data_IF_604831629038
#
_entry.id   IF_604831629038
#
_cell.length_a   1.000
_cell.length_b   1.000
_cell.length_c   1.000
_cell.angle_alpha   90.00
_cell.angle_beta   90.00
_cell.angle_gamma   90.00
#
_symmetry.space_group_name_H-M   'P 1'
#
loop_
_entity.id
_entity.type
_entity.pdbx_description
1 polymer ?
#
# COMPACT_ATOMS: atom_id res chain seq x y z
N UNK A 1 -12.66 -8.98 -18.88
CA UNK A 1 -12.49 -10.70 -17.85
C UNK A 1 -12.03 -9.99 -16.29
N UNK A 2 -12.13 -10.60 -15.21
CA UNK A 2 -11.42 -10.32 -14.20
C UNK A 2 -10.00 -11.58 -14.10
N UNK A 3 -9.58 -10.84 -14.26
CA UNK A 3 -7.74 -11.68 -13.65
C UNK A 3 -7.47 -11.36 -12.18
N UNK A 4 -8.71 -11.15 -11.27
CA UNK A 4 -7.97 -10.75 -9.87
C UNK A 4 -8.87 -12.01 -9.71
N UNK A 5 -8.40 -12.89 -8.83
CA UNK A 5 -8.79 -13.61 -7.96
C UNK A 5 -8.55 -13.91 -6.64
N UNK A 6 -9.23 -14.47 -5.67
CA UNK A 6 -8.60 -14.53 -4.05
C UNK A 6 -8.99 -12.97 -3.47
N UNK A 7 -8.31 -12.30 -2.73
CA UNK A 7 -8.62 -11.95 -1.69
C UNK A 7 -8.24 -10.33 -2.44
N UNK A 8 -8.30 -10.19 -3.45
CA UNK A 8 -7.73 -8.42 -4.04
C UNK A 8 -9.50 -8.34 -5.24
N UNK A 9 -10.26 -9.70 -4.95
CA UNK A 9 -11.44 -9.69 -6.29
C UNK A 9 -12.66 -9.09 -5.27
N UNK A 10 -13.21 -8.29 -6.09
CA UNK A 10 -14.91 -8.04 -5.86
C UNK A 10 -15.74 -8.99 -5.60
N UNK A 11 -16.02 -9.23 -4.54
CA UNK A 11 -17.33 -10.43 -4.70
C UNK A 11 -18.44 -10.30 -5.30
N UNK A 12 -18.34 -11.55 -5.29
CA UNK A 12 -20.28 -11.66 -6.64
C UNK A 12 -21.19 -10.95 -6.79
N UNK A 13 -21.22 -10.32 -4.98
CA UNK A 13 -22.71 -9.71 -5.05
C UNK A 13 -21.90 -7.99 -5.36
N UNK A 14 -20.60 -7.90 -4.99
CA UNK A 14 -20.15 -6.38 -5.29
C UNK A 14 -20.36 -5.69 -3.60
N UNK A 15 -20.69 -6.51 -2.89
CA UNK A 15 -21.02 -5.77 -1.42
C UNK A 15 -19.39 -5.57 -1.13
N UNK A 16 -18.32 -6.33 -1.27
CA UNK A 16 -17.29 -6.02 -0.54
C UNK A 16 -16.41 -5.69 -1.84
N UNK A 17 -15.58 -4.67 -1.71
CA UNK A 17 -14.74 -4.54 -1.97
C UNK A 17 -13.54 -4.68 -1.55
N UNK A 18 -11.81 -5.27 -2.09
CA UNK A 18 -10.97 -5.06 -1.37
C UNK A 18 -10.38 -3.74 -0.69
N UNK A 19 -9.47 -3.72 0.59
CA UNK A 19 -9.23 -2.95 1.55
C UNK A 19 -7.57 -3.54 1.08
N UNK A 20 -6.65 -2.42 0.61
CA UNK A 20 -5.40 -2.46 0.46
C UNK A 20 -4.77 -0.98 1.73
N UNK A 21 -3.75 -2.34 1.75
CA UNK A 21 -3.18 -0.88 2.98
C UNK A 21 -1.54 -0.13 2.23
N UNK A 22 -1.17 0.99 2.36
CA UNK A 22 -0.16 1.33 1.62
C UNK A 22 0.85 1.87 2.38
N UNK A 23 1.78 1.00 1.96
CA UNK A 23 3.45 1.55 3.13
C UNK A 23 3.90 2.99 1.99
N UNK A 24 5.26 3.39 3.22
CA UNK A 24 5.44 4.75 2.70
C UNK A 24 6.39 4.80 1.56
N UNK A 25 6.73 3.53 0.89
CA UNK A 25 7.37 3.33 -0.03
C UNK A 25 6.72 3.58 -1.42
N UNK A 26 5.45 2.97 -1.40
CA UNK A 26 4.47 3.14 -2.32
C UNK A 26 3.93 4.48 -2.17
N UNK A 27 3.48 5.55 -1.07
CA UNK A 27 3.52 6.72 -1.26
C UNK A 27 4.60 7.47 -1.58
N UNK A 28 5.89 7.53 -1.69
CA UNK A 28 6.90 8.08 -2.42
C UNK A 28 6.92 7.84 -3.50
N UNK A 29 6.80 6.78 -4.37
CA UNK A 29 6.83 6.37 -5.68
C UNK A 29 6.75 7.54 -6.47
N UNK A 30 5.10 8.03 -6.28
CA UNK A 30 4.95 9.05 -7.10
C UNK A 30 6.26 10.00 -7.42
N UNK A 31 7.10 10.04 -6.60
CA UNK A 31 8.46 11.41 -6.19
C UNK A 31 9.03 10.39 -7.09
N UNK A 32 9.28 9.46 -6.52
CA UNK A 32 10.86 8.74 -6.90
C UNK A 32 11.28 7.91 -8.22
N UNK A 33 9.98 7.18 -8.23
CA UNK A 33 10.07 6.61 -9.49
C UNK A 33 8.76 6.71 -10.30
N UNK A 34 8.00 8.00 -10.52
CA UNK A 34 7.28 8.65 -11.18
C UNK A 34 6.00 7.63 -11.69
N UNK A 35 5.60 7.53 -10.76
CA UNK A 35 4.40 6.31 -10.54
C UNK A 35 3.11 6.93 -10.39
N UNK A 36 2.07 7.11 -11.17
CA UNK A 36 0.85 7.61 -10.94
C UNK A 36 0.18 6.31 -10.15
N UNK A 37 0.24 5.88 -8.82
CA UNK A 37 -0.12 5.46 -7.96
C UNK A 37 -1.74 5.34 -7.77
N UNK A 38 -2.52 5.92 -8.00
CA UNK A 38 -3.44 5.86 -7.62
C UNK A 38 -4.40 5.34 -8.93
N UNK A 39 -3.94 5.90 -10.11
CA UNK A 39 -4.79 5.38 -11.49
C UNK A 39 -4.05 3.90 -11.44
N UNK A 40 -2.78 3.94 -11.08
CA UNK A 40 -2.29 2.26 -11.53
C UNK A 40 -3.31 1.18 -10.37
N UNK A 41 -3.64 1.71 -9.16
CA UNK A 41 -4.58 0.74 -8.50
C UNK A 41 -5.70 0.75 -8.99
N UNK A 42 -6.28 1.64 -9.92
CA UNK A 42 -7.72 1.59 -10.35
C UNK A 42 -7.76 0.91 -11.49
N UNK A 43 -6.43 1.18 -12.17
CA UNK A 43 -6.56 -0.02 -13.30
C UNK A 43 -6.29 -1.56 -12.95
N UNK A 44 -5.33 -1.98 -11.68
CA UNK A 44 -5.44 -3.23 -11.27
C UNK A 44 -6.72 -3.84 -10.07
N UNK A 45 -7.34 -3.22 -9.84
CA UNK A 45 -8.20 -3.22 -8.75
C UNK A 45 -9.74 -3.04 -8.96
N UNK A 46 -10.09 -2.01 -10.28
CA UNK A 46 -11.07 -1.22 -10.34
C UNK A 46 -11.66 -1.02 -8.74
N UNK A 47 -13.14 -1.54 -8.57
CA UNK A 47 -12.93 -1.04 -7.22
C UNK A 47 -12.34 -1.16 -5.74
N UNK A 48 -12.09 -0.52 -5.10
CA UNK A 48 -11.29 -0.96 -3.90
C UNK A 48 -11.11 0.35 -2.86
N UNK A 49 -10.62 0.53 -1.72
CA UNK A 49 -10.65 0.95 -0.43
C UNK A 49 -9.26 0.75 -0.25
N UNK A 50 -8.66 2.14 0.23
CA UNK A 50 -7.01 2.24 0.83
C UNK A 50 -7.33 2.31 2.46
N UNK A 51 -6.12 1.95 3.13
CA UNK A 51 -6.01 2.45 4.77
C UNK A 51 -4.24 2.34 4.94
N UNK A 52 -4.24 3.79 5.54
CA UNK A 52 -2.69 3.27 5.88
C UNK A 52 -2.75 3.38 7.33
N UNK A 53 -1.30 2.67 7.80
CA UNK A 53 -1.35 2.49 9.42
C UNK A 53 -0.97 4.39 9.83
N UNK A 54 -1.29 4.59 11.20
CA UNK A 54 -0.92 5.63 11.91
C UNK A 54 0.88 5.23 11.95
N UNK A 55 1.33 4.82 12.05
CA UNK A 55 2.73 4.03 11.79
C UNK A 55 3.52 4.82 10.48
N UNK A 56 2.59 4.28 9.50
CA UNK A 56 3.53 4.76 8.35
C UNK A 56 3.58 6.27 8.27
N UNK A 57 2.09 7.02 8.69
CA UNK A 57 2.17 8.35 8.04
C UNK A 57 3.21 9.14 9.24
N UNK A 58 3.73 8.24 10.38
CA UNK A 58 4.64 9.16 11.29
C UNK A 58 6.01 8.53 10.71
N UNK A 59 6.26 7.62 9.74
CA UNK A 59 7.40 7.67 8.78
C UNK A 59 7.41 8.82 8.09
N UNK A 60 6.48 8.77 6.96
CA UNK A 60 6.59 9.95 6.39
C UNK A 60 6.87 11.10 6.74
N UNK A 61 5.91 11.78 7.93
CA UNK A 61 6.42 12.74 8.61
C UNK A 61 7.90 13.24 8.94
N UNK A 62 8.75 11.96 9.48
CA UNK A 62 9.72 12.00 9.92
C UNK A 62 10.25 11.99 8.81
N UNK A 63 10.56 11.66 7.54
CA UNK A 63 11.52 11.79 6.15
C UNK A 63 11.01 13.32 5.43
N UNK A 64 10.17 13.99 5.84
CA UNK A 64 9.45 14.67 5.29
C UNK A 64 10.29 16.49 6.03
N UNK A 65 11.16 16.11 7.10
CA UNK A 65 11.20 16.96 7.97
C UNK A 65 12.77 16.77 7.80
N UNK A 66 13.01 16.21 6.99
CA UNK A 66 14.87 16.02 6.56
C UNK A 66 15.05 16.78 5.05
N UNK A 67 15.86 16.71 4.70
CA UNK A 67 16.04 17.56 3.31
C UNK A 67 16.22 16.74 1.82
N UNK A 68 16.46 17.43 0.48
CA UNK A 68 16.30 16.39 -0.54
C UNK A 68 15.25 15.88 -1.36
N UNK A 69 15.92 14.99 -2.35
CA UNK A 69 14.68 14.29 -2.76
C UNK A 69 13.67 13.48 -2.32
N UNK A 70 14.18 12.53 -1.12
CA UNK A 70 13.77 11.37 0.06
C UNK A 70 12.36 12.78 0.70
N UNK A 71 12.63 14.07 1.17
CA UNK A 71 12.16 15.20 1.89
C UNK A 71 10.88 14.99 0.94
N UNK A 72 10.99 15.36 -0.41
CA UNK A 72 10.21 16.10 -1.26
C UNK A 72 9.24 14.69 -1.24
N UNK A 73 9.56 13.69 -1.77
CA UNK A 73 8.86 12.41 -2.16
C UNK A 73 7.96 12.19 -1.10
N UNK A 74 8.87 12.18 0.51
CA UNK A 74 7.29 11.91 1.67
C UNK A 74 6.55 12.59 1.81
N UNK A 75 6.71 14.55 1.62
CA UNK A 75 5.72 15.45 1.25
C UNK A 75 4.85 15.07 0.43
N UNK A 76 4.84 14.68 -0.81
CA UNK A 76 3.96 14.60 -1.65
C UNK A 76 3.15 12.97 -1.01
N UNK A 77 4.12 12.37 -0.52
CA UNK A 77 3.60 10.53 -0.01
C UNK A 77 2.31 11.28 1.02
N UNK A 78 3.03 12.01 1.85
CA UNK A 78 1.88 12.64 2.68
C UNK A 78 0.41 13.03 2.80
N UNK A 79 0.80 13.95 1.59
CA UNK A 79 -0.60 14.55 0.95
C UNK A 79 -1.17 13.37 0.59
N UNK A 80 -0.76 12.60 -0.11
CA UNK A 80 -1.52 11.07 -0.70
C UNK A 80 -2.32 10.44 -0.02
N UNK A 81 -1.53 10.12 1.01
CA UNK A 81 -1.92 9.30 2.63
C UNK A 81 -3.48 10.21 3.28
N UNK A 82 -3.65 11.27 3.01
CA UNK A 82 -4.70 11.89 2.99
C UNK A 82 -5.71 11.17 2.63
N UNK A 83 -5.92 10.79 0.99
CA UNK A 83 -6.85 10.14 0.30
C UNK A 83 -7.40 8.80 0.80
N UNK A 84 -6.61 8.17 1.49
CA UNK A 84 -6.80 6.83 2.62
C UNK A 84 -7.21 6.73 3.85
N UNK A 85 -7.79 5.83 4.35
CA UNK A 85 -8.40 5.85 5.79
C UNK A 85 -6.79 5.92 6.90
N UNK A 86 -7.00 6.50 7.41
CA UNK A 86 -5.62 6.59 8.42
C UNK A 86 -6.13 4.94 9.64
N UNK A 87 -5.39 4.27 9.75
CA UNK A 87 -5.59 3.48 11.25
C UNK A 87 -4.60 3.33 12.11
N UNK A 88 -5.06 2.83 13.25
CA UNK A 88 -4.58 2.68 14.47
C UNK A 88 -4.15 0.79 14.70
N UNK A 89 -2.54 0.90 14.89
CA UNK A 89 -2.23 -0.46 15.21
C UNK A 89 -1.90 -0.73 16.65
N UNK A 90 -1.57 -2.08 16.97
CA UNK A 90 -0.66 -2.22 18.33
C UNK A 90 0.85 -1.57 18.15
N UNK A 91 1.17 -2.29 17.21
CA UNK A 91 2.94 -2.22 16.49
C UNK A 91 3.04 -0.64 15.96
N UNK A 92 3.89 -0.14 16.55
CA UNK A 92 4.24 1.10 16.70
C UNK A 92 5.39 1.52 14.86
N UNK A 93 5.95 0.13 14.68
CA UNK A 93 6.73 0.42 13.72
C UNK A 93 6.29 -0.01 12.33
N UNK A 94 6.29 0.85 11.38
CA UNK A 94 5.44 0.88 10.07
C UNK A 94 5.19 -0.64 9.57
N UNK A 95 6.52 -1.49 9.67
CA UNK A 95 6.42 -2.83 8.23
C UNK A 95 5.73 -3.69 9.12
N UNK A 96 6.04 -3.65 10.88
CA UNK A 96 5.33 -4.22 11.82
C UNK A 96 3.71 -4.47 11.82
N UNK A 97 2.99 -2.73 12.37
CA UNK A 97 1.64 -2.33 11.65
C UNK A 97 1.45 -2.70 10.08
N UNK A 98 2.20 -3.08 9.02
CA UNK A 98 1.53 -3.40 7.90
C UNK A 98 0.79 -4.61 7.95
N UNK A 99 1.89 -5.85 8.51
CA UNK A 99 2.16 -6.92 8.59
C UNK A 99 1.17 -6.95 9.82
N UNK A 100 0.82 -6.61 10.75
CA UNK A 100 -0.26 -6.96 11.75
C UNK A 100 -1.69 -6.67 10.80
N UNK A 101 -1.72 -5.56 9.78
CA UNK A 101 -3.54 -5.32 9.60
C UNK A 101 -3.70 -6.96 9.00
N UNK A 102 -2.19 -7.95 8.10
CA UNK A 102 -2.50 -8.50 7.35
C UNK A 102 -2.59 -9.61 8.06
N UNK A 103 -2.24 -9.89 9.44
CA UNK A 103 -2.41 -10.90 10.42
C UNK A 103 -4.20 -11.18 10.75
N UNK A 104 -4.78 -9.82 11.08
CA UNK A 104 -5.61 -9.59 11.54
C UNK A 104 -6.67 -9.60 10.73
N UNK A 105 -6.45 -9.79 9.28
CA UNK A 105 -7.58 -9.93 8.04
C UNK A 105 -8.23 -8.55 7.93
N UNK A 106 -7.53 -7.62 8.38
CA UNK A 106 -7.88 -5.93 8.16
C UNK A 106 -7.58 -5.49 6.99
N UNK A 107 -7.11 -5.87 6.04
CA UNK A 107 -6.48 -5.70 5.00
C UNK A 107 -6.53 -6.99 4.14
N UNK A 108 -6.75 -6.61 2.93
CA UNK A 108 -6.79 -7.97 1.96
C UNK A 108 -5.78 -8.08 0.90
N UNK A 109 -4.48 -6.81 1.23
CA UNK A 109 -3.19 -6.95 0.34
C UNK A 109 -2.58 -5.36 0.79
N UNK A 110 -1.28 -5.40 0.47
CA UNK A 110 -0.19 -4.32 0.64
C UNK A 110 0.32 -3.89 -0.19
N UNK A 111 0.25 -2.71 -0.83
CA UNK A 111 0.79 -1.69 -1.78
C UNK A 111 2.31 -1.50 -1.55
N UNK A 112 3.57 -1.67 -1.61
CA UNK A 112 4.65 -1.66 -1.16
C UNK A 112 6.27 -2.12 -2.22
N UNK A 113 7.24 -1.47 -2.04
CA UNK A 113 7.96 -1.69 -3.24
C UNK A 113 9.53 -1.84 -1.96
N UNK A 114 8.97 -2.17 -1.07
CA UNK A 114 10.02 -2.29 -0.03
C UNK A 114 10.10 -4.07 0.34
N UNK A 115 11.32 -4.93 -0.73
CA UNK A 115 11.33 -6.52 -0.81
C UNK A 115 11.12 -6.84 0.37
N UNK A 116 11.77 -6.59 1.38
CA UNK A 116 11.86 -7.92 2.67
C UNK A 116 10.29 -7.27 3.00
N UNK A 117 9.70 -6.18 3.32
CA UNK A 117 8.69 -6.34 3.86
C UNK A 117 6.82 -7.05 3.12
N UNK A 118 7.42 -6.75 1.72
CA UNK A 118 6.77 -7.73 0.81
C UNK A 118 6.82 -9.29 0.86
N UNK A 119 7.64 -9.92 1.64
CA UNK A 119 8.25 -11.07 1.79
C UNK A 119 7.53 -11.33 2.68
N UNK A 120 7.57 -10.75 4.12
CA UNK A 120 6.57 -10.87 5.05
C UNK A 120 5.41 -11.02 4.78
N UNK A 121 4.51 -10.09 4.29
CA UNK A 121 3.26 -10.01 3.87
C UNK A 121 2.73 -10.87 2.92
N UNK A 122 3.60 -12.17 1.93
CA UNK A 122 3.46 -12.81 1.03
C UNK A 122 3.52 -14.27 2.31
N UNK A 123 4.46 -14.39 3.26
CA UNK A 123 4.18 -15.01 4.24
C UNK A 123 3.07 -15.52 4.85
N UNK A 124 2.35 -14.23 5.05
CA UNK A 124 1.20 -13.79 6.23
C UNK A 124 0.09 -14.25 5.61
N UNK A 125 0.47 -14.46 3.87
CA UNK A 125 -0.29 -14.97 3.31
C UNK A 125 -1.47 -13.64 2.53
N UNK A 126 -0.73 -12.77 2.24
CA UNK A 126 -1.56 -11.80 1.68
C UNK A 126 -0.98 -11.19 0.46
N UNK A 127 -1.68 -10.68 -0.68
CA UNK A 127 -0.59 -10.33 -2.08
C UNK A 127 0.00 -9.20 -2.07
N UNK A 128 0.74 -8.66 -2.36
CA UNK A 128 1.74 -7.42 -2.23
C UNK A 128 1.10 -6.72 -4.18
N UNK A 129 1.01 -5.35 -3.74
CA UNK A 129 1.04 -4.72 -5.16
C UNK A 129 2.36 -4.05 -4.93
N UNK A 130 3.23 -3.95 -5.84
CA UNK A 130 4.56 -3.39 -5.91
C UNK A 130 4.85 -3.22 -7.80
N UNK A 131 5.80 -2.10 -7.51
CA UNK A 131 6.42 -1.48 -8.70
C UNK A 131 6.99 -3.00 -9.79
N UNK A 132 6.27 -3.32 -11.03
CA UNK A 132 6.68 -3.98 -12.30
C UNK A 132 7.45 -2.97 -13.17
N UNK A 133 8.52 -2.91 -14.21
CA UNK A 133 9.10 -2.10 -15.00
C UNK A 133 9.24 -0.83 -14.14
N UNK A 134 9.28 0.33 -15.39
CA UNK A 134 9.86 1.54 -14.91
C UNK A 134 8.48 2.02 -14.04
N UNK A 135 7.15 2.23 -13.82
CA UNK A 135 6.28 2.95 -13.83
C UNK A 135 4.36 2.41 -13.99
N UNK A 136 4.42 1.07 -13.49
CA UNK A 136 3.10 0.29 -13.46
C UNK A 136 3.38 -0.75 -12.13
N UNK A 137 1.98 -1.14 -11.55
CA UNK A 137 2.00 -1.73 -10.74
C UNK A 137 1.64 -3.20 -11.03
N UNK A 138 2.07 -4.48 -10.41
CA UNK A 138 1.58 -5.53 -11.01
C UNK A 138 1.41 -5.93 -9.22
N UNK A 139 0.08 -7.55 -9.34
CA UNK A 139 0.10 -7.65 -7.87
C UNK A 139 1.15 -9.38 -7.97
N UNK A 140 1.41 -9.85 -6.94
CA UNK A 140 1.94 -11.14 -6.55
C UNK A 140 1.30 -11.71 -5.57
N UNK A 141 0.56 -12.67 -5.92
CA UNK A 141 0.06 -13.58 -5.19
C UNK A 141 0.83 -14.54 -3.99
N UNK A 142 0.74 -14.33 -2.64
CA UNK A 142 1.07 -15.69 -1.67
C UNK A 142 1.44 -16.75 -2.36
#
# INVERSE_FOLDING_TARGET
>A
MGDLDGALAVDDAGDRVPVVALDASALMAPVEANLRLFEELDRLLGAYETVVPAAVVSELDGIRGGAGEAATAASVGADLATRAETVETDESYADDALVELVTEGRVDGVVTNDRPLANRVLEAGAPVIGLRGRNALAITEP
#
